data_IF_786996004614
#
_entry.id   IF_786996004614
#
_cell.length_a   1.000
_cell.length_b   1.000
_cell.length_c   1.000
_cell.angle_alpha   90.00
_cell.angle_beta   90.00
_cell.angle_gamma   90.00
#
_symmetry.space_group_name_H-M   'P 1'
#
loop_
_entity.id
_entity.type
_entity.pdbx_description
1 polymer ?
#
# COMPACT_ATOMS: atom_id res chain seq x y z
N UNK A 1 -9.29 -18.58 17.98
CA UNK A 1 -8.50 -17.47 18.83
C UNK A 1 -10.06 -16.88 19.42
N UNK A 2 -10.38 -16.88 20.70
CA UNK A 2 -11.77 -16.95 21.85
C UNK A 2 -11.82 -14.92 20.87
N UNK A 3 -13.20 -14.64 20.72
CA UNK A 3 -13.74 -13.05 20.90
C UNK A 3 -12.61 -12.18 21.74
N UNK A 4 -12.49 -11.82 21.24
CA UNK A 4 -11.36 -10.13 21.90
C UNK A 4 -12.40 -9.56 22.87
N UNK A 5 -12.61 -9.14 24.22
CA UNK A 5 -13.34 -8.32 24.71
C UNK A 5 -13.31 -7.19 24.10
N UNK A 6 -14.11 -6.16 24.48
CA UNK A 6 -14.21 -4.78 24.37
C UNK A 6 -13.56 -3.43 24.84
N UNK A 7 -12.68 -4.78 26.46
CA UNK A 7 -11.81 -3.64 27.36
C UNK A 7 -10.32 -3.60 26.45
N UNK A 8 -10.20 -5.40 26.04
CA UNK A 8 -8.46 -5.62 25.30
C UNK A 8 -8.50 -4.72 24.28
N UNK A 9 -9.88 -4.08 23.24
CA UNK A 9 -9.88 -3.34 22.31
C UNK A 9 -9.38 -2.03 22.70
N UNK A 10 -10.26 -1.41 23.84
CA UNK A 10 -9.52 -0.74 24.28
C UNK A 10 -8.78 -0.22 24.71
N UNK A 11 -8.14 -0.90 26.06
CA UNK A 11 -6.67 -1.34 26.25
C UNK A 11 -5.81 -1.27 24.83
N UNK A 12 -5.69 -1.81 24.64
CA UNK A 12 -4.40 -1.97 23.17
C UNK A 12 -4.83 -0.91 22.28
N UNK A 13 -5.79 -0.61 22.09
CA UNK A 13 -5.75 0.85 20.98
C UNK A 13 -4.90 2.05 21.83
N UNK A 14 -5.83 2.38 22.98
CA UNK A 14 -5.23 3.30 23.64
C UNK A 14 -3.46 3.61 23.67
N UNK A 15 -2.89 1.98 24.71
CA UNK A 15 -1.50 1.78 24.32
C UNK A 15 -0.67 1.82 23.27
N UNK A 16 -1.20 1.44 21.77
CA UNK A 16 -0.40 1.55 21.10
C UNK A 16 -1.03 3.02 20.31
N UNK A 17 -1.14 4.05 20.48
CA UNK A 17 -1.87 5.39 20.64
C UNK A 17 -0.92 6.08 21.62
N UNK A 18 -0.71 5.41 22.77
CA UNK A 18 0.33 6.44 23.60
C UNK A 18 1.58 6.17 23.33
N UNK A 19 2.06 4.84 22.50
CA UNK A 19 3.39 4.37 22.16
C UNK A 19 3.93 4.50 21.00
N UNK A 20 2.52 5.32 20.05
CA UNK A 20 3.13 5.62 18.73
C UNK A 20 3.20 4.42 17.69
N UNK A 21 2.40 3.07 18.35
CA UNK A 21 2.20 2.28 17.42
C UNK A 21 1.37 1.76 16.79
N UNK A 22 1.42 1.83 15.31
CA UNK A 22 0.27 1.10 14.00
C UNK A 22 -0.91 0.51 14.84
N UNK A 23 -1.84 0.92 14.94
CA UNK A 23 -3.05 -0.39 15.37
C UNK A 23 -3.24 -1.19 14.17
N UNK A 24 -2.88 -1.17 12.90
CA UNK A 24 -3.22 -2.23 11.93
C UNK A 24 -2.43 -2.54 11.22
N UNK A 25 -1.40 -2.65 11.96
CA UNK A 25 0.10 -2.91 11.61
C UNK A 25 0.21 -4.51 11.35
N UNK A 26 -0.10 -5.15 10.54
CA UNK A 26 -0.09 -6.55 9.93
C UNK A 26 1.20 -7.55 10.76
N UNK A 27 2.03 -6.82 11.33
CA UNK A 27 2.87 -7.93 11.85
C UNK A 27 2.14 -8.25 12.98
N UNK A 28 1.68 -7.04 13.91
CA UNK A 28 1.03 -7.09 15.29
C UNK A 28 0.18 -8.02 15.59
N UNK A 29 -0.70 -8.44 14.22
CA UNK A 29 -2.31 -9.11 14.29
C UNK A 29 -1.94 -10.53 13.87
N UNK A 30 -1.00 -10.71 12.40
CA UNK A 30 -0.99 -12.00 11.93
C UNK A 30 0.08 -12.99 12.29
N UNK A 31 1.31 -11.94 12.13
CA UNK A 31 2.45 -12.70 12.75
C UNK A 31 2.92 -13.07 14.02
N UNK A 32 2.36 -12.04 15.02
CA UNK A 32 2.24 -12.58 16.44
C UNK A 32 1.47 -13.66 16.70
N UNK A 33 0.16 -13.42 16.12
CA UNK A 33 -0.89 -14.89 16.31
C UNK A 33 -0.01 -15.92 16.00
N UNK A 34 0.20 -16.20 14.67
CA UNK A 34 1.16 -17.19 14.02
C UNK A 34 2.52 -17.28 14.69
N UNK A 35 3.30 -16.54 14.88
CA UNK A 35 4.50 -17.26 15.69
C UNK A 35 4.12 -17.77 17.20
N UNK A 36 2.93 -16.97 18.24
CA UNK A 36 2.69 -17.69 18.66
C UNK A 36 1.66 -19.23 18.91
N UNK A 37 0.80 -19.02 18.11
CA UNK A 37 -0.06 -20.65 17.61
C UNK A 37 1.51 -21.60 17.10
N UNK A 38 1.91 -21.22 16.73
CA UNK A 38 3.23 -21.98 15.76
C UNK A 38 4.22 -22.50 16.88
N UNK A 39 4.43 -22.22 18.27
CA UNK A 39 5.45 -22.00 19.25
C UNK A 39 6.56 -21.38 18.90
N UNK A 40 6.65 -20.49 17.85
CA UNK A 40 8.10 -19.85 17.68
C UNK A 40 8.75 -18.74 18.97
N UNK A 41 7.60 -18.15 19.32
CA UNK A 41 8.27 -17.76 20.66
C UNK A 41 8.66 -18.33 21.92
N UNK A 42 8.57 -19.70 22.32
CA UNK A 42 8.78 -20.90 23.17
C UNK A 42 10.45 -21.23 22.37
N UNK A 43 10.27 -21.25 21.03
CA UNK A 43 11.47 -22.05 20.40
C UNK A 43 12.73 -21.15 20.02
N UNK A 44 12.26 -19.79 19.68
CA UNK A 44 13.62 -18.88 19.47
C UNK A 44 14.07 -18.16 20.75
N UNK A 45 13.11 -17.79 21.02
CA UNK A 45 13.17 -16.53 22.58
C UNK A 45 14.08 -17.01 23.55
N UNK A 46 15.12 -16.45 24.17
CA UNK A 46 16.07 -16.70 25.33
C UNK A 46 15.12 -17.15 26.43
N UNK A 47 15.09 -18.81 27.26
CA UNK A 47 14.15 -19.19 27.61
C UNK A 47 14.02 -18.33 29.51
N UNK A 48 14.96 -17.01 29.49
CA UNK A 48 14.27 -16.32 30.62
C UNK A 48 13.57 -15.27 30.24
N UNK A 49 13.55 -14.71 28.88
CA UNK A 49 12.54 -13.78 28.05
C UNK A 49 11.51 -14.28 27.98
N UNK A 50 10.96 -15.63 27.53
CA UNK A 50 9.86 -16.37 27.24
C UNK A 50 9.71 -16.48 28.24
N UNK A 51 10.06 -16.82 29.81
CA UNK A 51 9.69 -16.65 31.21
C UNK A 51 8.51 -15.18 31.57
N UNK A 52 9.31 -14.77 31.17
CA UNK A 52 8.80 -13.29 31.52
C UNK A 52 7.89 -12.39 31.33
N UNK A 53 7.67 -13.15 30.34
CA UNK A 53 6.50 -12.87 29.85
C UNK A 53 4.70 -13.89 29.86
N UNK A 54 3.86 -13.56 30.82
CA UNK A 54 2.88 -14.02 30.71
C UNK A 54 2.00 -14.54 29.91
N UNK A 55 2.25 -15.69 29.57
CA UNK A 55 1.43 -16.32 27.81
C UNK A 55 0.24 -16.64 28.25
N UNK A 56 -0.19 -17.61 29.52
CA UNK A 56 -1.85 -17.71 30.06
C UNK A 56 -2.36 -16.88 29.95
N UNK A 57 -2.27 -15.44 29.58
CA UNK A 57 -3.26 -13.96 29.66
C UNK A 57 -3.70 -13.91 28.12
N UNK A 58 -2.46 -14.81 26.80
CA UNK A 58 -3.31 -14.90 25.69
C UNK A 58 -4.04 -16.17 25.47
N UNK A 59 -4.18 -17.22 26.33
CA UNK A 59 -4.95 -18.09 26.36
C UNK A 59 -6.38 -17.63 27.14
N UNK A 60 -6.43 -17.28 27.85
CA UNK A 60 -7.37 -16.38 28.69
C UNK A 60 -7.41 -15.19 28.64
N UNK A 61 -7.76 -14.80 27.20
CA UNK A 61 -7.97 -12.87 26.87
C UNK A 61 -7.58 -12.09 28.21
N UNK A 62 -6.81 -11.30 28.72
CA UNK A 62 -6.45 -10.40 29.48
C UNK A 62 -6.18 -9.39 28.98
N UNK A 63 -6.61 -8.54 29.18
CA UNK A 63 -6.01 -7.19 28.39
C UNK A 63 -4.68 -6.41 29.00
N UNK A 64 -4.28 -6.77 30.10
CA UNK A 64 -3.23 -6.39 30.67
C UNK A 64 -1.85 -7.18 30.45
N UNK A 65 -1.80 -8.28 29.57
CA UNK A 65 -1.16 -9.01 28.06
C UNK A 65 -0.08 -7.76 27.56
N UNK A 66 -1.51 -6.58 26.75
CA UNK A 66 -1.06 -5.79 26.08
C UNK A 66 0.27 -4.70 26.32
N UNK A 67 -0.56 -4.26 27.80
CA UNK A 67 0.04 -3.27 28.79
C UNK A 67 1.85 -3.52 29.26
N UNK A 68 1.56 -5.23 28.78
CA UNK A 68 3.33 -5.53 28.89
C UNK A 68 4.24 -5.70 27.68
N UNK A 69 3.53 -6.56 26.40
CA UNK A 69 4.28 -6.95 25.41
C UNK A 69 4.27 -5.18 24.38
N UNK A 70 3.34 -4.80 24.47
CA UNK A 70 3.52 -3.24 23.53
C UNK A 70 4.47 -2.58 23.73
N UNK A 71 4.55 -2.08 25.04
CA UNK A 71 5.75 -1.45 25.39
C UNK A 71 7.19 -1.94 25.14
N UNK A 72 7.06 -3.32 24.96
CA UNK A 72 8.44 -4.61 24.63
C UNK A 72 8.67 -3.91 23.03
N UNK A 73 7.86 -4.12 22.64
CA UNK A 73 7.98 -3.93 20.98
C UNK A 73 8.30 -2.33 20.53
N UNK A 74 7.65 -1.32 21.14
CA UNK A 74 7.47 0.02 21.06
C UNK A 74 9.46 0.33 21.18
N UNK A 75 9.96 -0.02 22.26
CA UNK A 75 11.06 0.38 23.17
C UNK A 75 12.46 -0.64 22.69
N UNK A 76 11.63 -1.52 21.36
CA UNK A 76 12.74 -2.86 21.37
C UNK A 76 13.44 -3.15 22.00
N UNK A 77 12.89 -3.55 23.37
CA UNK A 77 13.05 -4.54 24.99
C UNK A 77 13.64 -5.83 24.56
N UNK A 78 14.48 -6.37 24.42
CA UNK A 78 14.80 -7.49 24.42
C UNK A 78 14.49 -8.16 23.21
N UNK A 79 14.70 -9.72 22.89
CA UNK A 79 14.83 -9.91 21.20
C UNK A 79 13.10 -9.92 20.91
N UNK A 80 12.37 -10.48 21.96
CA UNK A 80 11.22 -10.17 21.22
C UNK A 80 10.81 -9.25 20.71
N UNK A 81 11.00 -8.12 21.36
CA UNK A 81 10.62 -6.30 21.05
C UNK A 81 11.22 -6.19 19.86
N UNK A 82 12.30 -6.49 19.73
CA UNK A 82 13.43 -6.27 18.42
C UNK A 82 12.73 -7.07 17.63
N UNK A 83 12.13 -8.37 17.08
CA UNK A 83 11.75 -9.06 16.62
C UNK A 83 10.68 -8.51 16.19
N UNK A 84 9.73 -8.20 17.13
CA UNK A 84 8.32 -7.46 16.79
C UNK A 84 8.43 -6.34 16.48
N UNK A 85 9.02 -5.56 16.50
CA UNK A 85 9.37 -4.10 16.27
C UNK A 85 10.00 -3.86 14.77
N UNK A 86 9.74 -4.85 14.10
CA UNK A 86 11.10 -5.31 12.95
C UNK A 86 10.14 -5.61 11.73
N UNK A 87 10.72 -5.41 10.71
CA UNK A 87 9.93 -6.08 9.27
C UNK A 87 10.45 -7.68 9.19
N UNK A 88 8.85 -8.20 8.69
CA UNK A 88 9.36 -9.39 8.44
C UNK A 88 10.13 -10.22 7.90
N UNK A 89 10.75 -9.54 6.80
CA UNK A 89 12.00 -10.06 6.33
C UNK A 89 13.38 -10.16 7.68
N UNK A 90 13.14 -9.19 8.15
CA UNK A 90 14.23 -9.11 9.62
C UNK A 90 14.04 -9.96 10.32
N UNK A 91 12.82 -10.31 10.61
CA UNK A 91 12.03 -11.39 11.52
C UNK A 91 12.66 -12.47 11.13
N UNK A 92 12.03 -12.98 9.52
CA UNK A 92 12.58 -14.77 9.39
C UNK A 92 14.14 -14.77 9.29
N UNK A 93 14.94 -13.56 9.44
CA UNK A 93 16.30 -13.90 9.10
C UNK A 93 16.79 -14.47 10.20
N UNK A 94 16.27 -13.90 11.74
CA UNK A 94 16.46 -14.27 12.75
C UNK A 94 16.31 -15.38 13.66
N UNK A 95 15.23 -16.10 12.72
CA UNK A 95 14.52 -17.40 12.46
C UNK A 95 15.26 -18.77 11.97
N UNK A 96 16.46 -17.66 10.67
CA UNK A 96 16.76 -19.15 10.17
C UNK A 96 15.77 -19.36 9.23
N UNK A 97 14.67 -19.08 8.44
CA UNK A 97 13.88 -18.92 7.66
C UNK A 97 14.01 -18.36 6.46
N UNK A 98 13.60 -18.86 5.42
CA UNK A 98 13.06 -18.26 4.07
C UNK A 98 11.89 -17.53 3.87
N UNK A 99 11.56 -16.85 3.08
CA UNK A 99 10.71 -16.29 2.33
C UNK A 99 9.35 -17.49 2.22
N UNK A 100 9.79 -18.16 1.39
CA UNK A 100 9.08 -19.30 0.77
C UNK A 100 8.32 -20.24 2.00
N UNK A 101 9.60 -20.52 2.79
CA UNK A 101 8.73 -21.60 3.67
C UNK A 101 7.92 -20.83 5.20
N UNK A 102 7.60 -19.53 5.29
CA UNK A 102 7.20 -18.54 5.68
C UNK A 102 5.58 -19.09 5.06
N UNK A 103 5.74 -18.32 3.89
CA UNK A 103 4.34 -18.48 2.88
C UNK A 103 4.20 -19.76 2.51
N UNK A 104 4.58 -20.76 2.79
CA UNK A 104 4.07 -21.96 3.06
C UNK A 104 3.12 -22.11 4.66
N UNK A 105 3.38 -21.76 4.73
CA UNK A 105 3.05 -21.98 6.80
C UNK A 105 1.98 -20.73 7.03
N UNK A 106 1.45 -19.83 6.31
CA UNK A 106 1.34 -18.88 6.95
C UNK A 106 0.39 -17.83 6.25
N UNK A 107 -1.06 -17.28 7.00
CA UNK A 107 -1.28 -16.19 6.19
C UNK A 107 -1.17 -14.75 6.06
N UNK A 108 0.53 -14.65 6.02
CA UNK A 108 0.57 -13.18 6.11
C UNK A 108 0.82 -12.87 4.68
N UNK A 109 -0.14 -11.84 4.16
CA UNK A 109 -0.03 -10.94 2.97
C UNK A 109 0.57 -10.27 3.07
N UNK A 110 2.01 -9.88 2.31
CA UNK A 110 3.15 -9.37 2.07
C UNK A 110 3.46 -8.80 0.75
N UNK A 111 3.20 -7.60 0.24
CA UNK A 111 3.96 -6.84 -1.02
C UNK A 111 5.24 -6.74 -1.01
N UNK A 112 5.97 -5.58 -1.62
CA UNK A 112 7.52 -5.10 -1.65
C UNK A 112 7.69 -5.12 -0.33
N UNK A 113 9.09 -5.56 -0.70
CA UNK A 113 9.68 -5.07 0.87
C UNK A 113 9.71 -5.82 2.31
N UNK A 114 8.49 -7.31 1.73
CA UNK A 114 7.76 -7.59 3.08
C UNK A 114 6.70 -6.82 4.12
N UNK A 115 6.34 -5.89 3.69
CA UNK A 115 5.65 -5.46 4.22
C UNK A 115 3.84 -5.71 4.63
N UNK A 116 3.34 -5.76 5.46
CA UNK A 116 2.10 -6.69 5.30
C UNK A 116 1.23 -5.77 5.02
N UNK A 117 0.29 -6.16 3.80
CA UNK A 117 -0.63 -4.77 3.46
C UNK A 117 -1.88 -5.20 4.55
N UNK A 118 -2.29 -4.04 4.89
CA UNK A 118 -3.80 -4.55 5.73
C UNK A 118 -5.25 -4.19 5.09
N UNK A 119 -4.96 -3.19 3.93
CA UNK A 119 -5.93 -2.73 2.76
C UNK A 119 -4.76 -3.19 1.78
N UNK A 120 -5.30 -4.24 0.78
CA UNK A 120 -4.91 -4.83 -0.63
C UNK A 120 -6.17 -3.41 -1.52
N UNK A 121 -5.20 -2.92 -2.89
CA UNK A 121 -6.35 -2.38 -4.02
C UNK A 121 -6.15 -3.68 -4.94
N UNK A 122 -5.78 -4.81 -5.00
CA UNK A 122 -5.69 -5.58 -6.01
C UNK A 122 -6.56 -5.83 -6.25
N UNK A 123 -7.76 -5.89 -5.73
CA UNK A 123 -9.44 -5.62 -6.43
C UNK A 123 -9.67 -4.93 -7.59
N UNK A 124 -9.33 -3.76 -7.66
CA UNK A 124 -8.88 -3.07 -8.88
C UNK A 124 -7.95 -3.50 -9.85
N UNK A 125 -7.79 -4.87 -10.07
CA UNK A 125 -6.86 -5.30 -10.85
C UNK A 125 -5.35 -4.72 -11.24
N UNK A 126 -4.91 -4.34 -12.73
CA UNK A 126 -3.54 -3.80 -12.78
C UNK A 126 -3.26 -2.70 -11.67
N UNK A 127 -4.09 -1.85 -11.88
CA UNK A 127 -4.21 -0.47 -10.86
C UNK A 127 -3.90 -1.16 -9.79
N UNK A 128 -4.76 -1.53 -9.17
CA UNK A 128 -4.46 -1.65 -7.59
C UNK A 128 -3.31 -2.50 -7.25
N UNK A 129 -2.64 -3.49 -8.49
CA UNK A 129 -1.87 -4.18 -8.28
C UNK A 129 -0.40 -3.44 -8.35
N UNK A 130 -0.07 -2.52 -9.18
CA UNK A 130 0.83 -1.48 -9.35
C UNK A 130 1.07 -0.62 -8.52
N UNK A 131 -0.46 -0.20 -8.00
CA UNK A 131 -0.17 1.05 -6.93
C UNK A 131 0.23 0.02 -5.58
N UNK A 132 -0.14 -0.94 -5.35
CA UNK A 132 0.25 -1.58 -4.28
C UNK A 132 1.59 -1.66 -4.08
N UNK A 133 2.38 -2.28 -5.22
CA UNK A 133 3.62 -2.11 -5.38
C UNK A 133 4.76 -0.64 -5.41
N UNK A 134 4.46 0.36 -5.56
CA UNK A 134 4.82 1.56 -5.66
C UNK A 134 5.23 1.91 -4.00
N UNK A 135 4.26 1.90 -3.24
CA UNK A 135 4.47 1.93 -1.87
C UNK A 135 4.72 1.48 -1.01
N UNK A 136 5.61 1.64 0.18
CA UNK A 136 6.28 1.05 1.25
C UNK A 136 4.85 1.10 2.72
N UNK A 137 3.95 1.45 2.41
CA UNK A 137 2.78 1.52 2.94
C UNK A 137 1.71 0.58 2.23
N UNK A 138 0.57 0.36 3.38
CA UNK A 138 -0.81 0.53 2.58
C UNK A 138 -1.34 1.37 1.56
N UNK A 139 -1.82 1.32 0.20
CA UNK A 139 -2.46 2.86 -0.40
C UNK A 139 -3.57 2.58 -0.58
N UNK A 140 -4.24 1.84 0.06
CA UNK A 140 -6.04 1.97 0.04
C UNK A 140 -6.81 2.66 0.49
N UNK A 141 -6.25 3.49 1.59
CA UNK A 141 -6.78 4.32 2.78
C UNK A 141 -6.28 5.76 1.68
N UNK A 142 -5.74 5.82 1.02
CA UNK A 142 -5.42 7.34 0.41
C UNK A 142 -5.52 7.21 -1.49
N UNK A 143 -6.34 6.14 -1.87
CA UNK A 143 -6.77 5.66 -3.44
C UNK A 143 -8.24 5.89 -3.42
N UNK A 144 -7.86 6.45 -4.46
CA UNK A 144 -8.94 7.33 -5.48
C UNK A 144 -9.64 5.50 -6.34
N UNK A 145 -9.27 4.24 -6.08
CA UNK A 145 -10.08 3.12 -7.06
C UNK A 145 -11.51 2.65 -6.82
N UNK A 146 -12.24 3.85 -6.08
CA UNK A 146 -13.58 3.32 -5.76
C UNK A 146 -14.65 2.98 -6.86
N UNK A 147 -14.06 3.27 -8.04
CA UNK A 147 -15.35 3.05 -9.05
C UNK A 147 -16.13 1.16 -9.09
N UNK A 148 -14.99 0.22 -8.82
CA UNK A 148 -15.65 -0.88 -8.88
C UNK A 148 -16.67 -1.07 -7.79
N UNK A 149 -16.25 -0.80 -6.16
CA UNK A 149 -17.50 -0.37 -5.13
C UNK A 149 -18.21 0.63 -5.26
N UNK A 150 -18.86 1.24 -6.55
CA UNK A 150 -19.62 2.46 -6.87
C UNK A 150 -20.97 1.89 -6.71
N UNK A 151 -21.17 0.69 -7.18
CA UNK A 151 -22.70 0.50 -7.47
C UNK A 151 -23.23 0.53 -8.60
N UNK A 152 -22.58 1.71 -9.21
CA UNK A 152 -22.95 1.99 -10.70
C UNK A 152 -22.81 0.86 -11.43
N UNK A 153 -23.59 1.27 -12.49
CA UNK A 153 -23.48 -0.45 -13.64
C UNK A 153 -22.49 0.36 -14.36
N UNK A 154 -21.38 -0.94 -15.20
CA UNK A 154 -20.03 -0.46 -15.71
C UNK A 154 -20.16 -0.09 -17.10
N UNK A 155 -20.75 0.67 -17.63
CA UNK A 155 -21.54 1.05 -18.88
C UNK A 155 -20.90 2.76 -18.37
N UNK A 156 -21.94 3.01 -16.89
CA UNK A 156 -22.08 4.48 -16.75
C UNK A 156 -20.58 4.10 -16.03
N UNK A 157 -20.10 3.68 -15.93
CA UNK A 157 -19.02 3.98 -14.89
C UNK A 157 -18.08 4.23 -16.15
N UNK A 158 -17.57 3.41 -17.18
CA UNK A 158 -16.86 3.60 -18.64
C UNK A 158 -17.35 5.12 -19.19
N UNK A 159 -18.41 5.00 -19.14
CA UNK A 159 -19.01 6.87 -19.20
C UNK A 159 -17.85 7.80 -19.31
N UNK A 160 -18.16 7.36 -17.78
CA UNK A 160 -17.42 8.92 -16.90
C UNK A 160 -15.55 8.69 -16.79
N UNK A 161 -15.53 7.67 -16.83
CA UNK A 161 -14.05 7.12 -17.65
C UNK A 161 -13.16 7.77 -18.39
N UNK A 162 -14.36 7.89 -19.20
CA UNK A 162 -13.85 8.07 -20.73
C UNK A 162 -13.55 9.86 -20.67
N UNK A 163 -14.62 10.03 -19.99
CA UNK A 163 -14.30 11.54 -19.82
C UNK A 163 -13.33 12.24 -19.40
N UNK A 164 -12.74 11.30 -17.95
CA UNK A 164 -11.39 12.02 -16.85
C UNK A 164 -10.35 11.61 -17.24
N UNK A 165 -10.33 10.30 -17.77
CA UNK A 165 -9.13 9.23 -18.64
C UNK A 165 -8.72 9.29 -19.76
N UNK A 166 -10.05 9.73 -20.90
CA UNK A 166 -9.70 9.85 -22.21
C UNK A 166 -10.57 8.41 -22.81
N UNK A 167 -10.33 7.33 -21.90
CA UNK A 167 -11.47 5.58 -22.62
C UNK A 167 -11.71 4.90 -21.41
N UNK A 168 -13.43 4.88 -21.88
CA UNK A 168 -13.57 3.96 -20.63
C UNK A 168 -12.92 2.64 -20.24
N UNK A 169 -12.33 1.84 -20.84
CA UNK A 169 -11.15 0.98 -20.42
C UNK A 169 -10.48 1.15 -19.02
N UNK A 170 -10.21 2.61 -18.81
CA UNK A 170 -10.10 3.35 -17.92
C UNK A 170 -9.97 2.29 -16.06
N UNK A 171 -11.42 2.31 -16.36
CA UNK A 171 -12.02 1.16 -15.15
C UNK A 171 -12.59 -0.01 -14.97
N UNK A 172 -12.09 -0.94 -16.45
CA UNK A 172 -12.18 -2.43 -16.27
C UNK A 172 -11.13 -2.80 -15.11
N UNK A 173 -12.25 -3.49 -14.33
CA UNK A 173 -11.81 -4.17 -12.86
C UNK A 173 -12.55 -4.86 -12.49
N UNK A 174 -13.04 -6.11 -11.43
CA UNK A 174 -13.27 -6.84 -11.03
C UNK A 174 -14.58 -7.27 -12.20
N UNK A 175 -14.41 -8.50 -12.65
CA UNK A 175 -16.05 -8.91 -13.02
C UNK A 175 -15.87 -9.13 -14.34
N UNK A 176 -15.30 -7.72 -15.54
CA UNK A 176 -15.08 -7.59 -16.66
C UNK A 176 -13.38 -6.89 -16.68
N UNK A 177 -12.50 -8.40 -15.87
CA UNK A 177 -11.12 -8.04 -16.41
C UNK A 177 -10.67 -7.50 -17.81
N UNK A 178 -9.96 -7.09 -17.99
CA UNK A 178 -9.37 -7.00 -19.38
C UNK A 178 -8.08 -6.02 -19.35
N UNK A 179 -7.60 -6.81 -20.31
CA UNK A 179 -5.71 -6.62 -20.57
C UNK A 179 -5.77 -5.39 -20.24
N UNK A 180 -4.18 -5.33 -19.52
CA UNK A 180 -3.68 -3.59 -19.19
C UNK A 180 -3.67 -2.73 -20.41
N UNK A 181 -3.57 -1.54 -20.42
CA UNK A 181 -3.58 -0.74 -21.62
C UNK A 181 -3.02 0.82 -20.71
N UNK A 182 -2.83 1.91 -22.12
CA UNK A 182 -2.31 2.86 -21.27
C UNK A 182 -3.19 3.90 -20.65
N UNK A 183 -4.52 3.92 -20.34
CA UNK A 183 -5.75 4.45 -19.82
C UNK A 183 -5.76 4.19 -18.41
N UNK A 184 -5.73 2.64 -18.32
CA UNK A 184 -5.42 2.05 -16.96
C UNK A 184 -4.13 3.12 -15.94
N UNK A 185 -3.32 2.91 -16.62
CA UNK A 185 -1.95 3.45 -16.11
C UNK A 185 -1.95 5.36 -16.23
N UNK A 186 -2.86 5.80 -16.95
CA UNK A 186 -3.19 7.48 -16.58
C UNK A 186 -4.16 7.30 -16.15
N UNK A 187 -4.80 6.26 -15.23
CA UNK A 187 -5.55 6.96 -14.04
C UNK A 187 -5.01 6.13 -12.80
N UNK A 188 -3.72 5.63 -13.10
CA UNK A 188 -3.35 5.23 -12.11
C UNK A 188 -1.99 6.44 -11.43
N UNK A 189 -1.89 6.86 -12.79
CA UNK A 189 -0.95 8.52 -12.39
C UNK A 189 -1.77 9.54 -11.65
N UNK A 190 -2.96 9.31 -12.29
CA UNK A 190 -3.65 10.30 -11.34
C UNK A 190 -4.03 9.79 -10.23
N UNK A 191 -4.50 8.78 -9.59
CA UNK A 191 -4.57 8.20 -8.26
C UNK A 191 -3.57 8.55 -7.40
N UNK A 192 -2.19 8.22 -7.82
CA UNK A 192 -1.39 8.43 -7.27
C UNK A 192 -1.01 9.99 -7.17
N UNK A 193 -1.08 11.03 -7.70
CA UNK A 193 -1.34 12.44 -7.86
C UNK A 193 -1.85 12.38 -6.70
N UNK A 194 -3.26 11.89 -7.07
CA UNK A 194 -4.51 12.79 -5.68
C UNK A 194 -4.04 12.00 -4.49
N UNK A 195 -3.94 10.93 -4.49
CA UNK A 195 -3.12 10.29 -2.62
C UNK A 195 -1.98 11.44 -2.28
N UNK A 196 -0.78 11.41 -2.97
CA UNK A 196 -0.02 12.44 -2.40
C UNK A 196 -0.33 13.65 -1.84
N UNK A 197 -1.56 14.54 -2.86
CA UNK A 197 -1.98 16.10 -2.79
C UNK A 197 -3.08 16.10 -1.87
N UNK A 198 -3.67 14.78 -1.61
CA UNK A 198 -4.28 14.84 -0.03
C UNK A 198 -3.48 14.57 1.35
N UNK A 199 -2.53 14.00 0.72
CA UNK A 199 -1.85 13.91 2.01
C UNK A 199 -1.14 15.03 2.48
N UNK A 200 -0.70 15.86 1.55
CA UNK A 200 -0.13 16.71 1.90
C UNK A 200 -0.99 17.86 2.03
N UNK A 201 -2.06 18.39 1.85
CA UNK A 201 -3.36 19.16 2.35
C UNK A 201 -4.02 18.52 3.52
N UNK A 202 -4.33 17.27 4.20
CA UNK A 202 -4.60 16.78 4.90
C UNK A 202 -6.19 16.63 5.22
N UNK A 203 -6.21 16.50 3.86
CA UNK A 203 -8.19 15.51 3.33
C UNK A 203 -7.94 14.18 3.35
N UNK A 204 -8.96 13.98 3.95
CA UNK A 204 -9.30 12.18 4.14
C UNK A 204 -9.49 11.95 2.73
N UNK A 205 -8.41 10.77 2.09
CA UNK A 205 -9.44 10.11 0.94
C UNK A 205 -10.66 9.44 0.95
N UNK A 206 -10.90 8.99 2.01
CA UNK A 206 -11.76 8.05 2.27
C UNK A 206 -13.50 9.14 2.06
N UNK A 207 -13.31 10.59 2.36
CA UNK A 207 -14.37 11.44 1.88
C UNK A 207 -14.07 11.70 0.66
N UNK A 208 -13.06 11.68 0.02
CA UNK A 208 -13.08 12.52 -1.40
C UNK A 208 -12.58 11.13 -2.09
N UNK A 209 -13.56 10.78 -2.90
CA UNK A 209 -13.43 10.18 -4.68
C UNK A 209 -14.42 11.58 -5.22
N UNK A 210 -14.03 12.37 -5.36
CA UNK A 210 -14.30 13.41 -6.42
C UNK A 210 -15.12 13.40 -7.56
N UNK A 211 -14.33 12.07 -8.23
CA UNK A 211 -14.79 11.25 -9.83
C UNK A 211 -16.14 11.22 -10.04
N UNK A 212 -16.75 10.85 -8.46
CA UNK A 212 -17.89 10.34 -8.51
C UNK A 212 -18.88 11.37 -8.02
N UNK A 213 -20.46 11.18 -8.34
CA UNK A 213 -21.72 12.04 -7.60
C UNK A 213 -22.44 11.21 -7.28
N UNK A 214 -23.41 11.14 -5.90
CA UNK A 214 -24.59 10.10 -5.58
C UNK A 214 -25.62 11.20 -6.28
N UNK A 215 -25.65 12.12 -7.48
CA UNK A 215 -26.64 12.82 -7.71
C UNK A 215 -26.98 12.34 -9.30
N UNK A 216 -28.04 11.70 -9.59
CA UNK A 216 -28.59 11.64 -10.45
C UNK A 216 -28.83 12.61 -11.68
N UNK A 217 -28.58 13.95 -11.24
CA UNK A 217 -28.72 14.79 -11.90
C UNK A 217 -27.77 15.59 -12.59
N UNK A 218 -26.42 14.92 -11.78
CA UNK A 218 -25.20 15.21 -12.50
C UNK A 218 -24.59 13.99 -13.42
N UNK A 219 -25.60 12.89 -13.53
CA UNK A 219 -25.11 11.65 -14.32
C UNK A 219 -24.18 11.00 -13.80
N UNK A 220 -24.03 11.36 -12.17
CA UNK A 220 -23.28 10.76 -11.40
C UNK A 220 -21.59 11.02 -11.56
N UNK A 221 -21.44 12.41 -12.37
CA UNK A 221 -20.40 13.08 -12.86
C UNK A 221 -19.74 13.46 -11.56
N UNK A 222 -18.95 13.44 -10.63
CA UNK A 222 -18.06 14.35 -9.57
C UNK A 222 -17.10 15.38 -10.11
N UNK A 223 -16.29 16.34 -9.15
CA UNK A 223 -15.93 17.39 -9.73
C UNK A 223 -14.09 16.97 -9.44
N UNK A 224 -13.83 16.59 -10.63
CA UNK A 224 -12.03 16.10 -10.12
C UNK A 224 -11.03 17.78 -10.10
N UNK A 225 -12.29 18.61 -9.91
CA UNK A 225 -10.83 19.94 -10.24
C UNK A 225 -11.46 20.69 -8.34
N UNK A 226 -12.84 19.89 -7.39
CA UNK A 226 -12.47 20.37 -6.39
C UNK A 226 -11.39 20.68 -5.16
N UNK A 227 -10.36 19.84 -5.39
CA UNK A 227 -9.15 20.34 -4.77
C UNK A 227 -8.47 21.76 -5.18
N UNK A 228 -8.42 22.03 -6.15
CA UNK A 228 -8.29 23.67 -7.18
C UNK A 228 -9.03 24.03 -6.03
N UNK A 229 -10.31 23.96 -6.16
CA UNK A 229 -11.47 24.96 -5.47
C UNK A 229 -11.82 25.23 -3.94
N UNK A 230 -11.25 24.32 -3.12
CA UNK A 230 -11.40 24.18 -2.15
C UNK A 230 -9.51 25.06 -1.77
N UNK A 231 -8.68 24.24 -2.16
CA UNK A 231 -7.44 25.09 -2.09
C UNK A 231 -7.65 26.37 -1.90
N UNK A 232 -8.10 27.04 -3.28
CA UNK A 232 -8.16 28.46 -3.62
C UNK A 232 -9.09 29.11 -2.64
N UNK A 233 -9.91 28.67 -1.98
CA UNK A 233 -11.13 29.30 -0.79
C UNK A 233 -10.52 29.03 0.04
N UNK A 234 -9.67 28.25 0.24
CA UNK A 234 -8.59 28.22 2.20
C UNK A 234 -7.12 29.09 1.82
N UNK A 235 -6.77 29.03 0.93
CA UNK A 235 -5.38 29.65 1.04
C UNK A 235 -5.29 31.28 0.21
N UNK A 236 -6.65 31.96 -0.24
CA UNK A 236 -6.61 32.53 -1.56
C UNK A 236 -5.45 32.61 -2.87
N UNK A 237 -4.78 31.55 -2.64
CA UNK A 237 -3.80 31.06 -3.95
C UNK A 237 -4.65 30.37 -5.00
N UNK A 238 -4.78 31.05 -6.15
CA UNK A 238 -5.22 30.40 -7.32
C UNK A 238 -3.82 29.28 -7.66
N UNK A 239 -4.43 28.36 -7.68
CA UNK A 239 -3.69 26.92 -8.50
C UNK A 239 -4.48 26.03 -9.57
N UNK A 240 -4.24 25.56 -10.57
CA UNK A 240 -5.01 24.90 -11.49
C UNK A 240 -4.73 23.46 -10.68
N UNK A 241 -5.81 22.78 -11.06
CA UNK A 241 -6.32 21.08 -10.54
C UNK A 241 -4.26 20.25 -11.14
N UNK A 242 -3.93 20.58 -12.30
CA UNK A 242 -2.76 19.61 -13.46
C UNK A 242 -1.77 20.50 -12.60
N UNK A 243 -1.87 21.62 -11.76
CA UNK A 243 -0.50 21.96 -11.21
C UNK A 243 -0.27 21.62 -9.76
N UNK A 244 -1.59 21.40 -9.05
CA UNK A 244 -1.71 20.66 -7.74
C UNK A 244 -1.63 19.28 -8.05
N UNK A 245 -1.79 18.09 -8.85
CA UNK A 245 -1.38 16.73 -9.29
C UNK A 245 0.13 16.83 -9.31
N UNK A 246 0.46 18.25 -10.59
CA UNK A 246 1.84 17.73 -10.40
C UNK A 246 2.80 17.96 -9.45
N UNK A 247 2.24 18.80 -7.98
CA UNK A 247 2.86 18.52 -7.13
C UNK A 247 2.46 17.50 -5.78
N UNK A 248 1.45 16.94 -6.03
CA UNK A 248 1.38 15.19 -5.57
C UNK A 248 2.20 14.29 -6.16
N UNK A 249 2.57 14.30 -7.59
CA UNK A 249 3.24 13.71 -8.38
C UNK A 249 4.87 13.93 -7.83
N UNK A 250 5.04 14.89 -7.39
CA UNK A 250 6.69 15.35 -7.48
C UNK A 250 6.89 14.96 -5.49
N UNK A 251 6.25 14.74 -4.82
CA UNK A 251 5.99 14.20 -3.54
C UNK A 251 6.16 12.57 -3.64
N UNK A 252 5.38 11.90 -4.47
CA UNK A 252 5.33 10.73 -4.69
C UNK A 252 7.33 10.64 -5.19
N UNK A 253 7.34 11.07 -6.46
CA UNK A 253 9.20 11.09 -6.96
C UNK A 253 9.42 11.14 -5.53
N UNK A 254 9.61 12.02 -4.87
CA UNK A 254 10.29 12.35 -3.34
C UNK A 254 10.48 11.28 -2.25
N UNK A 255 9.47 10.45 -2.47
CA UNK A 255 9.37 9.47 -1.36
C UNK A 255 10.22 8.30 -2.42
N UNK A 256 10.00 8.17 -3.75
CA UNK A 256 10.67 7.27 -4.62
C UNK A 256 11.87 7.46 -4.59
N UNK A 257 12.67 8.47 -4.23
CA UNK A 257 14.39 8.59 -4.42
C UNK A 257 14.63 8.27 -2.83
N UNK A 258 14.23 8.59 -1.79
CA UNK A 258 14.07 8.68 -0.60
C UNK A 258 14.43 7.00 -0.46
N UNK A 259 13.30 5.79 -0.74
CA UNK A 259 13.63 4.27 -0.89
C UNK A 259 14.51 4.18 -1.73
N UNK A 260 15.24 4.25 -3.20
CA UNK A 260 16.65 4.09 -3.45
C UNK A 260 17.18 4.40 -2.41
N UNK A 261 17.35 5.34 -2.25
CA UNK A 261 18.70 5.66 -1.08
C UNK A 261 18.63 5.10 0.13
N UNK A 262 17.50 4.45 0.52
CA UNK A 262 17.53 3.68 2.22
C UNK A 262 18.11 2.07 1.15
N UNK A 263 17.44 1.72 0.34
CA UNK A 263 17.45 0.71 -0.21
C UNK A 263 18.96 0.23 -1.09
N UNK A 264 19.66 1.38 -1.29
CA UNK A 264 21.37 1.68 -2.02
C UNK A 264 20.84 1.30 -3.44
N UNK A 265 19.44 1.09 -4.14
CA UNK A 265 19.52 0.82 -5.56
C UNK A 265 18.76 1.46 -6.56
N UNK A 266 19.08 1.50 -7.78
CA UNK A 266 18.58 1.71 -8.79
C UNK A 266 17.18 1.07 -9.40
N UNK A 267 17.71 -0.31 -9.04
CA UNK A 267 17.10 -1.53 -9.32
C UNK A 267 15.38 -1.74 -8.59
N UNK A 268 14.57 -0.86 -8.40
CA UNK A 268 13.81 -0.71 -8.18
C UNK A 268 12.33 -1.71 -8.48
N UNK A 269 12.40 -2.07 -9.69
CA UNK A 269 11.91 -2.72 -10.15
C UNK A 269 11.46 -4.52 -9.54
N UNK A 270 12.88 -4.88 -9.68
CA UNK A 270 13.13 -6.17 -9.09
C UNK A 270 13.04 -6.22 -7.70
N UNK A 271 14.00 -5.06 -7.06
CA UNK A 271 13.92 -4.85 -5.75
C UNK A 271 12.92 -4.63 -4.64
N UNK A 272 12.17 -3.31 -4.95
CA UNK A 272 11.02 -3.20 -4.00
C UNK A 272 9.38 -3.61 -5.22
N UNK A 273 9.41 -2.74 -6.33
CA UNK A 273 7.82 -2.79 -6.88
C UNK A 273 7.52 -4.28 -6.98
N UNK A 274 7.28 -5.26 -5.97
CA UNK A 274 7.83 -6.35 -6.48
C UNK A 274 5.97 -7.29 -5.91
N UNK A 275 5.40 -8.20 -6.40
CA UNK A 275 4.15 -8.57 -5.65
C UNK A 275 3.94 -9.82 -5.46
N UNK A 276 3.32 -10.84 -4.63
CA UNK A 276 2.80 -12.16 -4.26
C UNK A 276 2.65 -12.80 -5.46
N UNK A 277 2.51 -14.23 -5.46
CA UNK A 277 1.86 -15.12 -6.31
C UNK A 277 0.61 -15.40 -5.94
N UNK A 278 -0.03 -15.09 -4.83
CA UNK A 278 -0.83 -15.11 -4.55
C UNK A 278 -2.07 -14.35 -5.23
N UNK A 279 -1.71 -13.50 -5.72
CA UNK A 279 -2.33 -12.50 -6.43
C UNK A 279 -3.23 -13.10 -8.04
N UNK A 280 -2.52 -14.09 -8.38
CA UNK A 280 -3.05 -15.14 -9.29
C UNK A 280 -3.74 -16.37 -9.22
N UNK A 281 -2.87 -17.02 -8.13
CA UNK A 281 -3.85 -18.48 -7.74
C UNK A 281 -3.63 -18.46 -6.14
N UNK A 282 -4.61 -17.86 -5.56
CA UNK A 282 -4.61 -18.34 -4.32
C UNK A 282 -5.28 -19.79 -4.03
N UNK A 283 -4.95 -21.12 -3.42
CA UNK A 283 -5.33 -21.70 -2.54
C UNK A 283 -6.63 -21.74 -1.70
N UNK A 284 -6.30 -20.84 -1.15
CA UNK A 284 -6.99 -20.05 -0.16
C UNK A 284 -8.65 -19.23 -0.42
N UNK A 285 -8.25 -18.94 -1.60
CA UNK A 285 -9.27 -18.36 -2.35
C UNK A 285 -9.36 -16.57 -1.97
N UNK A 286 -8.22 -16.19 -1.82
CA UNK A 286 -8.07 -15.13 -1.12
C UNK A 286 -7.80 -13.98 -2.79
N UNK A 287 -6.81 -14.86 -3.81
CA UNK A 287 -6.62 -14.26 -5.04
C UNK A 287 -7.89 -13.23 -6.01
N UNK A 288 -7.49 -12.16 -6.25
CA UNK A 288 -8.67 -11.09 -6.98
C UNK A 288 -8.63 -12.04 -8.17
N UNK A 289 -10.13 -11.94 -8.86
CA UNK A 289 -10.35 -12.10 -9.99
C UNK A 289 -10.53 -13.94 -10.10
N UNK A 290 -10.37 -14.67 -9.10
CA UNK A 290 -10.42 -16.17 -9.20
C UNK A 290 -11.91 -16.71 -9.38
N UNK A 291 -12.95 -15.35 -9.53
CA UNK A 291 -14.59 -16.28 -9.86
C UNK A 291 -14.48 -16.53 -11.56
N UNK A 292 -14.43 -17.29 -11.82
CA UNK A 292 -14.98 -17.70 -13.51
C UNK A 292 -13.98 -17.83 -13.83
N UNK A 293 -13.67 -17.44 -15.02
CA UNK A 293 -12.47 -18.04 -15.74
C UNK A 293 -11.27 -17.13 -16.25
N UNK A 294 -11.93 -15.95 -15.51
CA UNK A 294 -10.84 -14.45 -15.87
C UNK A 294 -10.40 -14.33 -14.57
N UNK A 295 -8.93 -14.19 -14.77
CA UNK A 295 -7.81 -14.10 -13.70
C UNK A 295 -6.47 -12.80 -14.44
N UNK A 296 -5.65 -12.80 -13.36
CA UNK A 296 -4.41 -11.77 -13.88
C UNK A 296 -3.74 -12.72 -14.21
N UNK A 297 -2.90 -11.83 -15.25
CA UNK A 297 -1.41 -13.06 -15.83
C UNK A 297 -0.70 -12.36 -15.40
N UNK A 298 0.81 -12.97 -15.25
CA UNK A 298 2.29 -12.40 -14.87
C UNK A 298 2.37 -11.15 -15.84
N UNK A 299 2.21 -11.58 -17.36
CA UNK A 299 2.83 -11.06 -18.22
C UNK A 299 2.03 -9.63 -18.33
N UNK A 300 0.81 -9.38 -18.11
CA UNK A 300 0.07 -8.17 -17.96
C UNK A 300 -0.01 -7.46 -17.27
N UNK A 301 0.65 -7.72 -15.61
CA UNK A 301 1.18 -7.06 -14.41
C UNK A 301 2.77 -6.17 -15.10
N UNK A 302 3.38 -7.12 -15.62
CA UNK A 302 4.53 -6.95 -16.35
C UNK A 302 4.74 -5.55 -17.32
N UNK A 303 3.32 -6.18 -18.00
CA UNK A 303 3.45 -5.25 -19.18
C UNK A 303 2.81 -3.47 -18.78
N UNK A 304 1.85 -3.75 -16.84
CA UNK A 304 1.35 -2.55 -16.54
C UNK A 304 2.34 -1.62 -16.04
N UNK A 305 3.73 -2.50 -15.54
CA UNK A 305 4.92 -1.83 -15.23
C UNK A 305 5.62 -1.02 -16.21
N UNK A 306 5.73 -1.88 -17.35
CA UNK A 306 6.11 -1.02 -18.63
C UNK A 306 5.21 0.36 -19.00
N UNK A 307 4.23 0.23 -19.12
CA UNK A 307 3.12 1.33 -19.80
C UNK A 307 3.41 2.41 -18.71
N UNK A 308 3.37 1.93 -17.16
CA UNK A 308 3.74 3.07 -16.23
C UNK A 308 4.88 3.86 -15.94
N UNK A 309 5.70 3.44 -16.15
CA UNK A 309 7.62 3.41 -16.09
C UNK A 309 7.48 4.67 -17.25
N UNK A 310 6.86 3.88 -18.79
CA UNK A 310 7.00 4.81 -20.29
C UNK A 310 5.86 6.28 -19.72
N UNK A 311 4.89 6.14 -19.07
CA UNK A 311 3.87 7.11 -19.10
C UNK A 311 4.75 7.97 -17.84
N UNK A 312 5.60 7.43 -16.74
CA UNK A 312 6.33 8.47 -15.37
C UNK A 312 7.41 9.01 -16.20
N UNK A 313 8.01 8.33 -17.42
CA UNK A 313 9.81 8.57 -17.63
C UNK A 313 10.06 8.42 -17.06
N UNK A 314 10.03 6.83 -15.93
CA UNK A 314 11.09 6.11 -15.80
C UNK A 314 11.99 4.91 -16.68
N UNK A 315 12.89 4.74 -16.26
CA UNK A 315 13.82 3.69 -17.01
C UNK A 315 13.21 2.33 -17.28
N UNK A 316 12.37 1.73 -18.08
CA UNK A 316 11.81 0.66 -17.59
C UNK A 316 11.89 -0.94 -17.23
N UNK A 317 13.70 -0.66 -17.61
CA UNK A 317 14.31 -1.84 -17.20
C UNK A 317 14.25 -1.70 -15.25
N UNK A 318 14.66 -0.84 -14.31
CA UNK A 318 14.99 -0.50 -13.04
C UNK A 318 14.23 -0.14 -12.60
N UNK A 319 12.63 0.23 -13.03
CA UNK A 319 11.79 1.08 -12.41
C UNK A 319 12.44 2.71 -12.04
N UNK A 320 13.46 3.50 -12.06
CA UNK A 320 14.46 4.79 -11.56
C UNK A 320 13.43 5.61 -12.24
N UNK A 321 13.58 6.42 -11.66
CA UNK A 321 12.91 8.00 -12.05
C UNK A 321 14.56 8.34 -13.07
N UNK A 322 13.74 8.69 -14.34
CA UNK A 322 15.32 9.37 -15.12
C UNK A 322 15.14 11.21 -15.20
N UNK A 323 16.45 11.31 -15.08
CA UNK A 323 17.05 12.88 -15.12
C UNK A 323 15.96 13.79 -15.64
N UNK A 324 15.23 13.20 -17.16
CA UNK A 324 14.01 14.56 -17.69
C UNK A 324 12.88 14.58 -16.44
N UNK A 325 12.69 13.03 -16.23
CA UNK A 325 11.72 13.12 -14.96
C UNK A 325 11.62 13.81 -14.11
N UNK A 326 12.66 14.04 -13.02
CA UNK A 326 13.29 14.71 -12.07
C UNK A 326 13.00 16.22 -12.37
N UNK A 327 13.41 16.53 -13.67
CA UNK A 327 13.90 17.80 -14.02
C UNK A 327 12.18 18.49 -14.05
N UNK A 328 11.21 17.51 -14.62
CA UNK A 328 10.04 17.84 -15.30
C UNK A 328 9.05 17.84 -14.32
N UNK A 329 9.34 17.48 -12.70
CA UNK A 329 8.70 17.65 -11.61
C UNK A 329 9.18 18.63 -10.64
N UNK A 330 10.53 19.19 -11.14
CA UNK A 330 10.84 20.26 -10.15
C UNK A 330 11.75 19.60 -9.44
N UNK A 331 12.51 18.80 -9.25
CA UNK A 331 13.62 17.56 -8.59
C UNK A 331 14.55 17.67 -9.08
N UNK A 332 15.30 18.39 -9.57
CA UNK A 332 16.42 18.84 -10.45
C UNK A 332 17.39 19.34 -9.25
N UNK A 333 17.70 19.47 -8.22
CA UNK A 333 18.60 19.54 -7.11
C UNK A 333 18.61 18.06 -6.73
N UNK A 334 17.77 17.19 -6.60
CA UNK A 334 18.59 15.64 -6.21
C UNK A 334 18.82 14.95 -7.23
N UNK A 335 19.43 15.80 -9.05
CA UNK A 335 20.04 14.64 -9.82
C UNK A 335 21.17 14.54 -9.16
N UNK A 336 22.12 15.64 -8.84
CA UNK A 336 23.33 15.46 -8.38
C UNK A 336 23.66 15.04 -7.08
N UNK A 337 22.69 14.73 -6.36
CA UNK A 337 23.08 14.14 -5.30
C UNK A 337 22.62 12.04 -5.18
N UNK A 338 21.55 11.81 -6.20
CA UNK A 338 21.71 10.44 -7.40
C UNK A 338 22.51 10.06 -7.78
N UNK A 339 22.90 10.57 -8.80
CA UNK A 339 23.74 10.79 -9.15
C UNK A 339 25.22 9.90 -8.76
N UNK A 340 25.74 11.10 -7.68
CA UNK A 340 26.72 10.74 -6.75
C UNK A 340 26.63 9.82 -5.90
N UNK A 341 25.34 8.94 -5.95
CA UNK A 341 25.12 7.84 -5.24
C UNK A 341 25.39 6.60 -6.17
N UNK A 342 24.95 6.72 -6.96
CA UNK A 342 25.15 5.94 -7.83
C UNK A 342 23.75 5.37 -8.81
N UNK A 343 22.56 6.14 -8.06
CA UNK A 343 20.99 5.40 -8.08
C UNK A 343 20.83 6.37 -9.19
N UNK A 344 21.35 7.02 -10.46
CA UNK A 344 21.02 7.53 -11.74
C UNK A 344 21.79 7.38 -13.14
#
# INVERSE_FOLDING_TARGET
MKPVSREACLVGSQTMDDLGLWCNYGQLHRDFCTMYTKGYFKKYLPEEEYKSIDWSKIDNPDPRILQDILPRIAYRKGEFGRWMGETTPAMLEHFGLTEDEWKKNHDTLYWSVGHPKHHGNENDGQIGTVLNCMYNRDPMSHGHINFSTSGLPLELQREIAAKFWGDGSAVDGIGDYRPTNKYKMIRLRWVIARKELHDMLGICSWTAPWELSPLRERGYIGDIEMESKVFKAVTGISMTQDELDKAGLRAFLLQRLYTMRQLKTKDMRHVHDRYPDWIFDDAKGRAPFTKGTIRMEHDDIEKSFDLFFELMDFDVKTGAPTEKCLNEYGLAKAVPVMKKEGLL
#
